data_IF_041515690037
#
_entry.id   IF_041515690037
#
_cell.length_a   1.000
_cell.length_b   1.000
_cell.length_c   1.000
_cell.angle_alpha   90.00
_cell.angle_beta   90.00
_cell.angle_gamma   90.00
#
_symmetry.space_group_name_H-M   'P 1'
#
loop_
_entity.id
_entity.type
_entity.pdbx_description
1 polymer ?
#
# COMPACT_ATOMS: atom_id res chain seq x y z
N UNK A 1 -1.92 -4.20 -9.52
CA UNK A 1 -1.51 -2.75 -8.90
C UNK A 1 -1.77 -1.99 -10.07
N UNK A 2 -2.36 -0.94 -9.72
CA UNK A 2 -2.89 0.27 -10.60
C UNK A 2 -1.75 1.60 -10.37
N UNK A 3 -2.04 2.86 -11.39
CA UNK A 3 -1.43 4.03 -10.90
C UNK A 3 -1.91 4.21 -9.42
N UNK A 4 -0.83 5.28 -9.31
CA UNK A 4 -1.08 5.57 -7.46
C UNK A 4 -1.77 6.92 -8.23
N UNK A 5 -2.90 7.18 -6.89
CA UNK A 5 -3.67 8.19 -6.69
C UNK A 5 -3.85 9.31 -6.29
N UNK A 6 -3.33 10.40 -6.06
CA UNK A 6 -2.52 11.46 -5.49
C UNK A 6 -3.26 12.90 -5.56
N UNK A 7 -3.48 13.41 -4.71
CA UNK A 7 -4.33 15.09 -4.57
C UNK A 7 -4.12 15.67 -3.75
N UNK A 8 -3.26 16.73 -3.63
CA UNK A 8 -2.04 18.06 -2.89
C UNK A 8 -1.16 17.24 -2.18
N UNK A 9 -1.19 16.90 -0.93
CA UNK A 9 0.12 16.39 -0.08
C UNK A 9 -0.73 14.81 0.51
N UNK A 10 -1.59 14.09 -0.63
CA UNK A 10 -2.47 12.81 -0.06
C UNK A 10 -2.02 12.02 -1.27
N UNK A 11 -1.67 10.77 -0.96
CA UNK A 11 -1.46 9.66 -2.06
C UNK A 11 -1.80 8.53 -1.37
N UNK A 12 -2.66 7.81 -2.54
CA UNK A 12 -3.04 6.47 -1.99
C UNK A 12 -2.60 5.04 -3.38
N UNK A 13 -2.04 3.98 -2.82
CA UNK A 13 -1.57 3.36 -3.79
C UNK A 13 -1.86 1.72 -2.80
N UNK A 14 -2.02 0.64 -4.12
CA UNK A 14 -1.99 -0.74 -3.81
C UNK A 14 -0.80 -1.56 -4.20
N UNK A 15 -0.95 -2.58 -3.48
CA UNK A 15 -0.08 -3.50 -3.33
C UNK A 15 -0.15 -4.75 -3.09
N UNK A 16 0.51 -6.13 -3.16
CA UNK A 16 0.75 -7.14 -3.28
C UNK A 16 1.70 -7.86 -2.48
N UNK A 17 1.97 -8.42 -1.62
CA UNK A 17 3.14 -8.84 -0.81
C UNK A 17 3.71 -10.76 -1.61
N UNK A 18 3.61 -10.67 -2.65
CA UNK A 18 4.43 -11.62 -3.92
C UNK A 18 5.87 -12.06 -3.33
N UNK A 19 5.30 -13.61 -2.88
CA UNK A 19 6.48 -14.90 -2.87
C UNK A 19 7.51 -14.49 -3.96
N UNK A 20 8.52 -14.58 -3.86
CA UNK A 20 9.68 -14.70 -5.02
C UNK A 20 10.17 -15.93 -5.98
N UNK A 21 9.61 -17.06 -4.48
CA UNK A 21 9.77 -18.15 -5.00
C UNK A 21 8.88 -19.39 -6.45
N UNK A 22 7.75 -19.08 -5.71
CA UNK A 22 6.36 -19.51 -6.58
C UNK A 22 5.29 -18.09 -7.30
N UNK A 23 5.55 -16.57 -6.62
CA UNK A 23 5.37 -16.16 -6.97
C UNK A 23 3.52 -15.59 -6.83
N UNK A 24 3.01 -16.54 -6.00
CA UNK A 24 1.88 -16.18 -4.84
C UNK A 24 2.11 -14.92 -3.91
N UNK A 25 1.34 -14.19 -4.27
CA UNK A 25 1.15 -12.76 -3.52
C UNK A 25 -0.19 -13.49 -2.18
N UNK A 26 0.05 -14.01 -1.17
CA UNK A 26 -0.84 -13.94 -0.18
C UNK A 26 -1.66 -12.91 0.44
N UNK A 27 -1.17 -12.11 0.34
CA UNK A 27 -1.06 -10.63 1.20
C UNK A 27 -1.63 -9.73 0.18
N UNK A 28 -2.47 -8.92 0.26
CA UNK A 28 -2.62 -7.71 -0.48
C UNK A 28 -3.13 -6.55 0.24
N UNK A 29 -3.18 -5.03 -0.24
CA UNK A 29 -3.70 -3.73 0.80
C UNK A 29 -3.61 -2.69 -0.14
N UNK A 30 -3.83 -1.73 0.30
CA UNK A 30 -3.53 -0.34 0.44
C UNK A 30 -3.06 0.99 1.14
N UNK A 31 -2.60 1.12 0.98
CA UNK A 31 -1.95 2.21 2.07
C UNK A 31 -2.08 3.96 1.35
N UNK A 32 -2.63 5.05 2.47
CA UNK A 32 -2.82 6.00 1.93
C UNK A 32 -2.18 7.11 3.37
N UNK A 33 -0.87 7.89 2.51
CA UNK A 33 0.31 8.38 3.10
C UNK A 33 -0.35 9.92 2.54
N UNK A 34 0.50 10.55 4.04
CA UNK A 34 0.38 12.58 3.94
C UNK A 34 2.10 12.67 3.66
N UNK A 35 2.55 13.62 3.34
CA UNK A 35 3.41 14.10 2.94
C UNK A 35 3.97 15.92 3.19
N UNK A 36 4.97 15.78 4.28
CA UNK A 36 5.29 17.14 4.61
C UNK A 36 5.68 18.33 3.19
N UNK A 37 5.48 19.44 3.83
CA UNK A 37 6.14 20.03 2.85
C UNK A 37 6.97 19.88 1.99
N UNK A 38 8.22 19.38 2.43
CA UNK A 38 9.43 18.61 2.41
C UNK A 38 9.40 17.38 1.04
N UNK A 39 7.93 17.21 0.67
CA UNK A 39 7.79 16.13 0.62
C UNK A 39 7.65 14.83 0.90
N UNK A 40 8.33 14.55 2.50
CA UNK A 40 8.37 13.25 2.91
C UNK A 40 7.03 12.60 3.52
N UNK A 41 6.83 11.22 3.60
CA UNK A 41 5.75 10.89 4.29
C UNK A 41 6.13 11.55 5.79
N UNK A 42 4.98 11.81 6.15
CA UNK A 42 4.78 12.39 7.82
C UNK A 42 3.68 11.11 8.17
N UNK A 43 2.64 10.39 7.23
CA UNK A 43 1.79 9.35 7.88
C UNK A 43 1.65 8.29 6.68
N UNK A 44 1.51 7.14 7.42
CA UNK A 44 1.11 6.04 6.79
C UNK A 44 -0.16 5.53 7.30
N UNK A 45 -1.35 5.19 6.45
CA UNK A 45 -2.33 4.79 7.22
C UNK A 45 -2.71 3.10 6.14
N UNK A 46 -2.50 2.19 6.59
CA UNK A 46 -2.33 0.91 5.85
C UNK A 46 -3.76 0.07 6.12
N UNK A 47 -4.26 -0.81 5.13
CA UNK A 47 -5.21 -1.27 4.92
C UNK A 47 -5.10 -2.92 4.49
N UNK A 48 -5.56 -4.17 4.97
CA UNK A 48 -5.27 -5.18 4.08
C UNK A 48 -6.90 -5.27 3.43
N UNK A 49 -6.48 -5.86 2.29
CA UNK A 49 -7.92 -6.19 1.98
C UNK A 49 -7.81 -7.30 1.50
N UNK A 50 -6.95 -8.28 1.36
CA UNK A 50 -6.34 -9.79 1.36
C UNK A 50 -5.15 -10.23 2.43
N UNK A 51 -5.55 -11.02 3.53
CA UNK A 51 -4.69 -11.90 4.64
C UNK A 51 -5.02 -13.42 4.38
N UNK A 52 -4.13 -14.49 4.55
CA UNK A 52 -4.30 -15.51 4.91
C UNK A 52 -5.28 -16.18 6.17
N UNK A 53 -5.96 -17.05 5.93
CA UNK A 53 -7.11 -17.95 6.88
C UNK A 53 -6.23 -17.92 8.13
N UNK A 54 -6.80 -17.06 9.22
CA UNK A 54 -5.70 -17.38 10.75
C UNK A 54 -4.88 -16.42 11.32
N UNK A 55 -4.66 -15.53 10.23
CA UNK A 55 -3.96 -14.16 10.53
C UNK A 55 -4.31 -13.64 12.01
#
# INVERSE_FOLDING_TARGET
SGAVDGHHDTARFSWELVNGADGAAPVAGFDVITLDDEGRIRSVFGFLDRVPAGA
#
